data_IF_388815434676
#
_entry.id   IF_388815434676
#
_cell.length_a   1.000
_cell.length_b   1.000
_cell.length_c   1.000
_cell.angle_alpha   90.00
_cell.angle_beta   90.00
_cell.angle_gamma   90.00
#
_symmetry.space_group_name_H-M   'P 1'
#
loop_
_entity.id
_entity.type
_entity.pdbx_description
1 polymer ?
#
# COMPACT_ATOMS: atom_id res chain seq x y z
N UNK A 1 4.23 4.56 18.29
CA UNK A 1 4.14 5.59 17.87
C UNK A 1 3.20 5.38 16.26
N UNK A 2 1.84 5.62 15.82
CA UNK A 2 1.66 5.18 14.52
C UNK A 2 1.73 6.46 13.43
N UNK A 3 2.07 6.60 12.64
CA UNK A 3 2.38 7.78 11.52
C UNK A 3 0.89 7.84 10.52
N UNK A 4 0.43 8.60 10.44
CA UNK A 4 -0.93 8.90 9.68
C UNK A 4 -0.12 9.55 8.59
N UNK A 5 -0.42 9.01 7.36
CA UNK A 5 -0.21 8.90 5.89
C UNK A 5 -1.64 9.61 5.38
N UNK A 6 -1.20 11.02 4.25
CA UNK A 6 -2.90 11.48 4.01
C UNK A 6 -2.04 11.56 2.65
N UNK A 7 -2.79 11.57 1.35
CA UNK A 7 -2.53 11.66 -0.20
C UNK A 7 -3.63 10.64 -0.83
N UNK A 8 -2.96 11.19 -2.32
CA UNK A 8 -4.06 10.75 -3.54
C UNK A 8 -3.55 9.08 -3.87
N UNK A 9 -4.89 8.12 -3.63
CA UNK A 9 -4.24 7.18 -4.15
C UNK A 9 -4.47 6.63 -5.35
N UNK A 10 -3.16 6.73 -6.05
CA UNK A 10 -2.46 6.56 -7.59
C UNK A 10 -2.81 5.35 -8.25
N UNK A 11 -2.79 4.13 -7.25
CA UNK A 11 -2.50 2.59 -7.32
C UNK A 11 -3.63 1.92 -6.94
N UNK A 12 -4.06 0.94 -6.92
CA UNK A 12 -4.62 -0.53 -6.00
C UNK A 12 -4.42 -1.73 -6.66
N UNK A 13 -3.97 -2.50 -6.51
CA UNK A 13 -4.15 -4.20 -6.99
C UNK A 13 -4.30 -4.80 -5.81
N UNK A 14 -4.45 -6.10 -6.05
CA UNK A 14 -4.34 -7.06 -5.37
C UNK A 14 -2.87 -8.03 -5.61
N UNK A 15 -2.20 -8.48 -4.71
CA UNK A 15 -0.92 -9.14 -4.82
C UNK A 15 -0.99 -10.92 -3.79
N UNK A 16 -0.65 -11.44 -4.55
CA UNK A 16 -0.33 -13.05 -3.49
C UNK A 16 0.73 -13.32 -4.21
N UNK A 17 1.06 -14.44 -3.14
CA UNK A 17 2.16 -15.68 -3.54
C UNK A 17 2.53 -16.66 -2.68
N UNK A 18 2.79 -17.77 -2.39
CA UNK A 18 3.47 -18.33 -1.47
C UNK A 18 5.51 -17.95 -1.56
N UNK A 19 5.01 -18.50 0.21
CA UNK A 19 6.00 -18.16 1.11
C UNK A 19 7.30 -19.23 0.50
N UNK A 20 8.12 -19.11 -0.23
CA UNK A 20 9.28 -19.90 -0.47
C UNK A 20 10.11 -20.92 0.00
N UNK A 21 10.95 -20.03 1.18
CA UNK A 21 11.86 -20.32 2.45
C UNK A 21 11.71 -19.56 3.62
N UNK A 22 11.98 -20.59 5.04
CA UNK A 22 12.34 -19.70 6.41
C UNK A 22 10.77 -20.56 7.05
N UNK A 23 10.53 -20.16 8.30
CA UNK A 23 9.65 -20.51 9.26
C UNK A 23 7.88 -21.17 8.86
N UNK A 24 8.01 -20.06 7.97
CA UNK A 24 6.53 -20.26 7.20
C UNK A 24 6.08 -20.63 5.79
N UNK A 25 7.68 -21.62 5.44
CA UNK A 25 7.56 -22.20 4.07
C UNK A 25 5.94 -22.86 3.73
N UNK A 26 5.60 -22.43 2.43
CA UNK A 26 4.26 -22.46 1.94
C UNK A 26 3.34 -22.08 2.26
N UNK A 27 3.14 -21.13 3.43
CA UNK A 27 2.23 -20.17 3.69
C UNK A 27 1.81 -19.63 2.54
N UNK A 28 0.44 -19.42 2.14
CA UNK A 28 0.06 -18.55 1.25
C UNK A 28 0.02 -17.08 1.81
N UNK A 29 0.69 -16.41 0.71
CA UNK A 29 0.29 -15.10 1.52
C UNK A 29 0.05 -13.87 0.59
N UNK A 30 -0.81 -12.64 0.95
CA UNK A 30 -2.17 -11.93 -0.05
C UNK A 30 -2.33 -10.72 0.74
N UNK A 31 -1.63 -9.58 0.21
CA UNK A 31 -2.04 -8.08 0.51
C UNK A 31 -2.46 -7.11 -0.83
N UNK A 32 -2.85 -6.01 -0.11
CA UNK A 32 -3.42 -5.00 -1.22
C UNK A 32 -2.20 -4.20 -1.21
N UNK A 33 -1.63 -4.28 -2.31
CA UNK A 33 -0.78 -3.13 -2.48
C UNK A 33 -1.29 -2.04 -3.17
N UNK A 34 -0.78 -0.72 -2.67
CA UNK A 34 -1.08 0.62 -2.92
C UNK A 34 -0.11 1.63 -2.94
N UNK A 35 -0.25 2.36 -3.66
CA UNK A 35 0.63 3.64 -3.97
C UNK A 35 -0.34 4.99 -3.66
N UNK A 36 0.34 5.25 -2.25
CA UNK A 36 -0.20 7.19 -2.37
C UNK A 36 0.47 8.16 -2.35
N UNK A 37 0.53 8.99 -3.29
CA UNK A 37 1.21 10.11 -3.51
C UNK A 37 0.52 11.15 -2.14
N UNK A 38 1.87 11.68 -1.21
CA UNK A 38 1.70 12.64 -0.45
C UNK A 38 1.89 14.36 -0.69
N UNK A 39 0.73 14.30 -1.40
CA UNK A 39 0.67 16.18 -2.11
C UNK A 39 1.58 17.04 -1.25
N UNK A 40 1.79 16.57 -0.14
CA UNK A 40 2.47 17.75 0.87
C UNK A 40 4.03 17.75 0.32
N UNK A 41 4.26 16.34 0.14
CA UNK A 41 5.99 16.85 -0.43
C UNK A 41 6.23 15.72 -1.42
N UNK A 42 5.62 15.45 -2.27
CA UNK A 42 5.68 14.73 -3.63
C UNK A 42 5.86 14.08 -3.82
N UNK A 43 5.98 12.60 -2.68
CA UNK A 43 6.57 11.82 -1.93
C UNK A 43 5.38 10.73 -2.57
N UNK A 44 5.92 9.66 -3.36
CA UNK A 44 5.38 8.24 -3.57
C UNK A 44 5.39 7.39 -2.48
N UNK A 45 4.45 7.20 -2.05
CA UNK A 45 4.77 5.74 -1.01
C UNK A 45 3.89 4.36 -1.57
N UNK A 46 4.64 3.58 -0.92
CA UNK A 46 4.29 2.06 -1.29
C UNK A 46 3.71 1.67 -0.33
N UNK A 47 2.67 1.37 -0.05
CA UNK A 47 1.68 0.85 0.58
C UNK A 47 0.84 -0.79 0.66
N UNK A 48 0.99 -1.34 1.93
CA UNK A 48 0.81 -2.80 2.01
C UNK A 48 -0.33 -2.83 3.10
N UNK A 49 -1.83 -3.41 2.87
CA UNK A 49 -2.90 -3.29 3.42
C UNK A 49 -3.01 -5.12 3.70
N UNK A 50 -2.95 -5.54 4.37
CA UNK A 50 -2.43 -7.53 4.48
C UNK A 50 -3.91 -7.67 4.37
N UNK A 51 -3.60 -9.11 3.72
CA UNK A 51 -5.60 -9.57 4.11
C UNK A 51 -6.03 -10.28 4.77
N UNK A 52 -5.55 -9.82 5.98
CA UNK A 52 -5.85 -10.65 7.24
C UNK A 52 -6.47 -9.33 7.76
N UNK A 53 -6.17 -8.12 7.20
CA UNK A 53 -6.46 -6.66 7.55
C UNK A 53 -7.98 -6.50 7.91
N UNK A 54 -9.33 -5.97 8.95
CA UNK A 54 -10.74 -6.12 8.52
C UNK A 54 -11.02 -5.11 7.51
N UNK A 55 -10.35 -4.40 6.78
CA UNK A 55 -10.93 -3.71 5.88
C UNK A 55 -10.63 -3.97 4.77
N UNK A 56 -9.75 -5.20 4.41
CA UNK A 56 -8.70 -5.64 2.91
C UNK A 56 -10.22 -5.98 1.88
N UNK A 57 -11.12 -6.71 2.92
CA UNK A 57 -12.21 -6.98 1.66
C UNK A 57 -13.13 -5.69 1.30
N UNK A 58 -13.20 -4.76 1.87
CA UNK A 58 -13.98 -3.58 1.55
C UNK A 58 -13.31 -2.74 0.41
N UNK A 59 -11.90 -2.39 1.00
CA UNK A 59 -10.68 -1.06 0.34
C UNK A 59 -10.86 -2.16 -1.31
N UNK A 60 -10.30 -3.56 -1.16
CA UNK A 60 -10.32 -4.05 -2.61
C UNK A 60 -11.49 -3.95 -3.57
N UNK A 61 -12.59 -4.25 -2.80
CA UNK A 61 -13.77 -3.55 -3.65
C UNK A 61 -13.91 -2.16 -4.13
N UNK A 62 -13.75 -1.17 -3.25
CA UNK A 62 -13.92 0.11 -3.43
C UNK A 62 -13.46 0.84 -4.83
N UNK A 63 -13.81 1.60 -5.72
CA UNK A 63 -12.85 2.37 -6.74
C UNK A 63 -12.86 3.62 -5.58
N UNK A 64 -11.30 3.37 -4.89
CA UNK A 64 -10.82 4.56 -4.55
C UNK A 64 -9.45 5.22 -5.22
N UNK A 65 -9.06 4.78 -6.48
CA UNK A 65 -8.18 5.42 -7.11
C UNK A 65 -8.51 6.76 -7.98
N UNK A 66 -7.26 7.36 -7.67
CA UNK A 66 -7.68 8.99 -7.64
C UNK A 66 -8.58 9.92 -6.73
N UNK A 67 -9.05 8.87 -5.70
CA UNK A 67 -9.36 9.47 -4.00
C UNK A 67 -8.21 9.98 -3.26
N UNK A 68 -8.79 11.16 -2.54
CA UNK A 68 -7.64 11.38 -1.10
C UNK A 68 -8.35 10.76 -0.37
N UNK A 69 -7.19 9.64 0.41
CA UNK A 69 -7.30 8.99 1.31
C UNK A 69 -6.31 8.98 2.70
N UNK A 70 -6.73 8.64 3.58
CA UNK A 70 -5.97 8.64 4.78
C UNK A 70 -5.85 7.80 5.69
N UNK A 71 -4.67 7.13 5.73
CA UNK A 71 -4.23 5.83 6.54
C UNK A 71 -3.53 5.79 7.31
N UNK A 72 -3.34 4.62 8.45
CA UNK A 72 -2.05 4.90 9.45
C UNK A 72 -0.99 4.26 8.99
N UNK A 73 -0.22 4.33 9.15
CA UNK A 73 0.95 3.19 9.07
C UNK A 73 1.63 3.10 10.15
N UNK A 74 1.24 1.01 10.30
CA UNK A 74 1.53 0.37 11.05
C UNK A 74 2.97 -0.20 11.39
N UNK A 75 3.65 -0.47 10.40
CA UNK A 75 4.75 -0.72 10.08
C UNK A 75 5.71 -0.20 8.97
N UNK A 76 7.39 -0.56 8.92
CA UNK A 76 7.87 0.14 7.74
C UNK A 76 8.73 -1.17 7.75
N UNK A 77 9.21 -1.40 7.01
CA UNK A 77 9.93 -2.66 6.95
C UNK A 77 10.83 -2.33 5.22
N UNK A 78 12.10 -2.21 5.16
CA UNK A 78 12.87 -2.52 3.66
C UNK A 78 13.31 -4.11 3.68
N UNK A 79 12.89 -4.44 2.02
CA UNK A 79 13.50 -5.54 1.81
C UNK A 79 14.24 -5.53 0.54
N UNK A 80 14.99 -6.08 0.26
CA UNK A 80 15.67 -6.63 -1.36
C UNK A 80 14.63 -7.28 -2.58
N UNK A 81 14.43 -6.56 -3.63
CA UNK A 81 13.87 -6.83 -4.81
C UNK A 81 14.61 -7.28 -5.93
N UNK A 82 14.40 -8.29 -6.66
CA UNK A 82 15.38 -8.54 -7.89
C UNK A 82 13.80 -8.38 -8.92
N UNK A 83 14.50 -7.27 -9.71
CA UNK A 83 14.20 -6.96 -10.80
C UNK A 83 13.84 -7.97 -12.03
N UNK A 84 13.50 -7.15 -12.89
CA UNK A 84 13.38 -8.18 -14.36
C UNK A 84 14.74 -8.51 -14.71
N UNK A 85 15.63 -7.56 -14.84
CA UNK A 85 16.67 -7.52 -15.54
C UNK A 85 17.58 -7.67 -14.21
N UNK A 86 17.63 -8.04 -13.53
CA UNK A 86 18.04 -9.27 -12.62
C UNK A 86 19.25 -8.52 -11.61
N UNK A 87 18.75 -7.12 -11.27
CA UNK A 87 19.00 -6.16 -10.29
C UNK A 87 18.61 -6.48 -9.28
N UNK A 88 19.06 -6.08 -8.12
CA UNK A 88 18.46 -6.04 -6.51
C UNK A 88 18.49 -4.33 -6.11
N UNK A 89 17.48 -4.10 -5.93
CA UNK A 89 16.57 -3.02 -5.55
C UNK A 89 16.57 -2.87 -3.67
N UNK A 90 16.69 -2.08 -3.00
CA UNK A 90 16.46 -1.67 -1.75
C UNK A 90 14.76 -1.44 -2.33
N UNK A 91 13.82 -2.11 -1.13
CA UNK A 91 12.26 -1.15 -1.43
C UNK A 91 11.90 -1.08 0.08
N UNK A 92 11.34 0.00 -0.11
CA UNK A 92 10.89 0.27 1.79
C UNK A 92 9.19 0.02 0.98
N UNK A 93 8.57 -0.67 2.40
CA UNK A 93 7.66 -1.35 2.46
C UNK A 93 6.43 -0.51 3.82
N UNK A 94 5.49 0.55 3.56
CA UNK A 94 4.53 0.61 4.62
C UNK A 94 3.16 -0.03 4.93
N UNK A 95 3.39 -0.68 5.82
CA UNK A 95 2.50 -1.50 6.07
C UNK A 95 1.19 -0.84 6.53
N UNK A 96 -0.03 -0.38 5.82
CA UNK A 96 -0.99 0.37 6.49
C UNK A 96 -2.40 -0.21 6.82
N UNK A 97 -3.39 0.27 7.63
CA UNK A 97 -4.80 0.18 8.57
C UNK A 97 -5.43 1.04 8.08
N UNK A 98 -6.67 1.17 8.78
CA UNK A 98 -7.50 2.02 8.81
C UNK A 98 -7.36 3.34 8.07
N UNK A 99 -7.69 2.44 6.69
CA UNK A 99 -8.08 3.26 5.47
C UNK A 99 -9.48 4.02 5.31
N UNK A 100 -9.41 5.47 5.30
CA UNK A 100 -10.18 6.18 5.47
C UNK A 100 -10.47 6.95 4.04
N UNK A 101 -11.61 6.92 3.17
CA UNK A 101 -11.67 7.54 2.16
C UNK A 101 -12.18 9.03 2.61
N UNK A 102 -11.46 9.92 1.89
CA UNK A 102 -11.65 11.33 2.35
C UNK A 102 -12.18 11.99 0.85
N UNK A 103 -12.94 11.56 -0.11
CA UNK A 103 -13.27 12.08 -1.83
C UNK A 103 -12.26 12.24 -2.28
N UNK A 104 -12.97 12.46 -3.47
CA UNK A 104 -12.21 13.30 -4.53
C UNK A 104 -11.67 14.37 -4.46
N UNK A 105 -10.27 14.78 -4.79
CA UNK A 105 -10.11 16.04 -4.96
C UNK A 105 -10.63 16.83 -5.43
N UNK A 106 -11.40 18.25 -5.03
CA UNK A 106 -12.24 19.39 -5.78
C UNK A 106 -11.31 19.42 -7.10
N UNK A 107 -11.70 19.25 -8.23
CA UNK A 107 -11.17 19.71 -9.36
C UNK A 107 -11.04 21.09 -8.98
N UNK A 108 -9.80 21.90 -8.97
CA UNK A 108 -9.95 23.30 -8.96
C UNK A 108 -9.89 23.73 -10.87
N UNK A 109 -10.85 23.84 -10.95
CA UNK A 109 -11.09 24.09 -12.11
C UNK A 109 -10.89 26.02 -11.97
N UNK A 110 -9.38 25.87 -12.61
CA UNK A 110 -9.31 27.51 -13.30
C UNK A 110 -8.79 27.06 -14.51
#
# INVERSE_FOLDING_TARGET
MAAILTGILMNKREVSGVTESGPRKGDEWHFLSMEINDMRFGHVWSCQMRGDDPQYADVLNDELVGHKVKVTVSAQTAGERKLKDGRTVMQIRSQVTNLKDLGVPADDDE
#
